data_IF_248290284464
#
_entry.id   IF_248290284464
#
_cell.length_a   1.000
_cell.length_b   1.000
_cell.length_c   1.000
_cell.angle_alpha   90.00
_cell.angle_beta   90.00
_cell.angle_gamma   90.00
#
_symmetry.space_group_name_H-M   'P 1'
#
loop_
_entity.id
_entity.type
_entity.pdbx_description
1 polymer ?
#
# COMPACT_ATOMS: atom_id res chain seq x y z
N UNK A 1 -45.03 21.35 14.41
CA UNK A 1 -45.01 22.53 13.15
C UNK A 1 -43.16 22.39 14.24
N UNK A 2 -42.62 22.28 12.91
CA UNK A 2 -40.99 22.47 13.20
C UNK A 2 -40.24 22.48 12.13
N UNK A 3 -39.92 23.43 11.44
CA UNK A 3 -39.17 23.01 9.80
C UNK A 3 -38.13 22.66 10.12
N UNK A 4 -37.04 21.80 9.40
CA UNK A 4 -36.34 21.73 9.77
C UNK A 4 -35.44 21.91 8.46
N UNK A 5 -34.44 23.46 8.56
CA UNK A 5 -34.04 23.38 7.16
C UNK A 5 -32.71 22.43 6.71
N UNK A 6 -32.67 22.36 5.48
CA UNK A 6 -31.49 21.35 4.91
C UNK A 6 -30.53 23.01 4.46
N UNK A 7 -29.50 22.76 4.74
CA UNK A 7 -28.79 23.79 3.80
C UNK A 7 -27.73 23.25 3.26
N UNK A 8 -27.99 23.26 1.77
CA UNK A 8 -27.45 22.52 0.58
C UNK A 8 -25.70 23.13 0.75
N UNK A 9 -24.76 22.56 1.08
CA UNK A 9 -23.08 23.46 0.99
C UNK A 9 -22.61 23.01 -0.14
N UNK A 10 -22.76 24.10 -1.52
CA UNK A 10 -22.11 24.30 -2.36
C UNK A 10 -21.01 24.66 -2.40
N UNK A 11 -19.75 23.83 -2.92
CA UNK A 11 -17.96 24.23 -2.96
C UNK A 11 -18.47 24.67 -4.40
N UNK A 12 -17.79 25.99 -4.27
CA UNK A 12 -17.40 26.99 -5.08
C UNK A 12 -15.68 26.72 -5.59
N UNK A 13 -15.35 26.02 -6.41
CA UNK A 13 -13.75 26.11 -7.19
C UNK A 13 -13.82 27.31 -7.06
N UNK A 14 -12.69 27.89 -6.92
CA UNK A 14 -12.13 29.11 -7.14
C UNK A 14 -10.58 29.02 -8.68
N UNK A 15 -10.60 28.81 -9.50
CA UNK A 15 -9.88 29.11 -10.04
C UNK A 15 -9.03 30.19 -10.35
N UNK A 16 -8.02 30.59 -9.76
CA UNK A 16 -6.94 31.31 -10.13
C UNK A 16 -5.99 30.93 -10.98
N UNK A 17 -5.97 31.96 -12.26
CA UNK A 17 -5.12 32.12 -13.27
C UNK A 17 -4.72 33.73 -13.28
N UNK A 18 -3.10 33.21 -12.21
CA UNK A 18 -1.96 34.20 -12.02
C UNK A 18 -1.51 34.54 -13.73
N UNK A 19 -1.95 35.68 -13.92
CA UNK A 19 -0.99 35.98 -15.17
C UNK A 19 0.46 36.33 -15.22
N UNK A 20 1.10 35.94 -15.82
CA UNK A 20 2.75 36.60 -15.71
C UNK A 20 2.65 37.68 -17.09
N UNK A 21 3.08 38.92 -16.85
CA UNK A 21 3.06 39.95 -17.61
C UNK A 21 4.77 39.97 -18.42
N UNK A 22 4.83 39.58 -19.43
CA UNK A 22 5.82 39.60 -20.20
C UNK A 22 6.43 41.20 -20.50
N UNK A 23 6.95 41.85 -19.68
CA UNK A 23 8.12 43.03 -20.10
C UNK A 23 8.61 43.00 -21.35
N UNK A 24 8.43 43.67 -22.85
CA UNK A 24 9.70 43.62 -22.83
C UNK A 24 10.44 44.91 -23.20
N UNK A 25 11.48 45.17 -23.18
CA UNK A 25 12.67 45.92 -23.30
C UNK A 25 13.36 45.40 -23.85
N UNK A 26 13.85 46.44 -25.43
CA UNK A 26 14.87 46.26 -26.32
C UNK A 26 15.81 46.96 -26.43
N UNK A 27 16.70 46.55 -27.05
CA UNK A 27 17.79 47.10 -27.74
C UNK A 27 19.17 47.11 -28.44
N UNK A 28 19.31 47.02 -29.76
CA UNK A 28 20.38 46.91 -30.23
C UNK A 28 21.29 45.89 -30.62
N UNK A 29 21.61 45.24 -31.80
CA UNK A 29 21.94 45.70 -32.75
C UNK A 29 23.39 45.12 -33.22
N UNK A 30 24.04 44.75 -34.38
CA UNK A 30 25.15 43.89 -35.29
C UNK A 30 25.77 43.02 -35.10
N UNK A 31 25.68 42.20 -35.71
CA UNK A 31 25.61 42.55 -37.40
C UNK A 31 26.86 41.33 -37.83
N UNK A 32 27.12 40.45 -39.25
CA UNK A 32 28.04 39.84 -39.88
C UNK A 32 27.51 38.88 -40.07
N UNK A 33 27.38 38.65 -41.28
CA UNK A 33 27.67 38.20 -42.80
C UNK A 33 28.22 37.33 -43.04
N UNK A 34 27.74 36.44 -43.98
CA UNK A 34 28.28 35.67 -44.91
C UNK A 34 28.58 34.20 -45.09
N UNK A 35 28.35 33.42 -46.27
CA UNK A 35 28.68 32.15 -46.41
C UNK A 35 27.32 30.73 -46.43
N UNK A 36 26.64 30.94 -47.71
CA UNK A 36 26.33 30.41 -49.35
C UNK A 36 27.44 29.21 -49.48
N UNK A 37 26.20 28.15 -49.84
CA UNK A 37 26.77 27.37 -50.98
C UNK A 37 26.24 25.92 -50.14
N UNK A 38 25.39 24.98 -50.74
CA UNK A 38 25.42 24.46 -52.05
C UNK A 38 24.42 23.76 -52.16
N UNK A 39 23.77 23.67 -53.64
CA UNK A 39 22.87 22.61 -53.89
C UNK A 39 23.38 21.03 -54.45
N UNK A 40 22.80 19.83 -54.55
CA UNK A 40 22.46 19.41 -56.12
C UNK A 40 21.38 18.43 -54.91
N UNK A 41 20.35 17.69 -55.70
CA UNK A 41 19.94 17.33 -56.65
C UNK A 41 20.03 16.06 -57.13
N UNK A 42 19.18 15.25 -57.56
CA UNK A 42 19.12 14.09 -58.23
C UNK A 42 18.27 12.85 -57.57
N UNK A 43 17.43 12.53 -57.95
CA UNK A 43 16.59 11.59 -58.44
C UNK A 43 15.97 10.33 -58.88
N UNK A 44 14.96 10.42 -59.14
CA UNK A 44 14.32 9.90 -59.95
C UNK A 44 14.42 8.52 -60.09
N UNK A 45 13.06 8.22 -60.42
CA UNK A 45 12.22 6.47 -61.48
C UNK A 45 12.58 4.89 -60.78
N UNK A 46 11.69 4.32 -61.01
CA UNK A 46 10.53 4.36 -61.42
C UNK A 46 9.75 2.88 -60.99
N UNK A 47 8.36 2.92 -61.48
CA UNK A 47 7.75 2.17 -61.89
C UNK A 47 7.60 0.82 -61.16
N UNK A 48 6.22 0.02 -60.92
CA UNK A 48 5.00 -0.15 -61.86
C UNK A 48 4.53 -1.63 -61.70
N UNK A 49 3.57 -1.89 -61.78
CA UNK A 49 3.28 -3.36 -61.91
C UNK A 49 2.63 -3.97 -61.02
N UNK A 50 1.68 -4.89 -60.75
CA UNK A 50 0.68 -5.14 -61.23
C UNK A 50 -0.64 -5.92 -60.85
N UNK A 51 -1.91 -5.83 -61.93
CA UNK A 51 -3.18 -6.00 -61.47
C UNK A 51 -3.17 -7.34 -61.83
N UNK A 52 -4.27 -8.28 -60.76
CA UNK A 52 -5.42 -9.61 -61.49
C UNK A 52 -5.93 -9.75 -60.09
N UNK A 53 -7.40 -8.95 -60.43
CA UNK A 53 -8.31 -10.14 -60.54
C UNK A 53 -9.44 -11.24 -60.83
N UNK A 54 -9.97 -11.05 -60.01
CA UNK A 54 -10.83 -12.86 -59.70
C UNK A 54 -11.94 -12.50 -58.55
N UNK A 55 -13.23 -12.06 -58.77
CA UNK A 55 -14.53 -11.99 -59.50
C UNK A 55 -14.92 -13.78 -58.81
N UNK A 56 -16.10 -13.99 -58.65
CA UNK A 56 -17.51 -14.34 -58.52
C UNK A 56 -17.89 -14.73 -57.36
N UNK A 57 -19.07 -14.18 -56.69
CA UNK A 57 -20.29 -14.83 -57.28
C UNK A 57 -21.06 -15.12 -55.62
N UNK A 58 -21.71 -14.88 -55.44
CA UNK A 58 -23.26 -14.86 -55.81
C UNK A 58 -24.70 -15.99 -54.96
N UNK A 59 -25.61 -15.28 -54.56
CA UNK A 59 -26.33 -15.75 -53.45
C UNK A 59 -27.20 -15.09 -52.62
N UNK A 60 -27.60 -14.55 -52.94
CA UNK A 60 -29.34 -14.67 -52.90
C UNK A 60 -29.93 -15.18 -51.70
N UNK A 61 -30.96 -14.67 -50.82
CA UNK A 61 -32.57 -14.48 -50.32
C UNK A 61 -32.89 -15.24 -49.78
N UNK A 62 -33.43 -14.68 -48.18
CA UNK A 62 -34.41 -15.09 -47.72
C UNK A 62 -35.43 -14.48 -46.58
N UNK A 63 -36.81 -13.76 -47.52
CA UNK A 63 -37.29 -13.21 -46.24
C UNK A 63 -38.47 -13.72 -45.42
N UNK A 64 -38.82 -13.42 -44.58
CA UNK A 64 -39.84 -13.72 -43.96
C UNK A 64 -39.79 -13.06 -42.85
N UNK A 65 -40.55 -12.25 -42.14
CA UNK A 65 -42.05 -12.33 -42.21
C UNK A 65 -42.37 -12.97 -41.21
N UNK A 66 -43.05 -12.37 -39.81
CA UNK A 66 -44.53 -11.98 -39.43
C UNK A 66 -44.38 -11.81 -37.90
N UNK A 67 -44.94 -10.32 -37.84
CA UNK A 67 -45.91 -10.28 -36.79
C UNK A 67 -47.07 -10.84 -35.68
N UNK A 68 -46.19 -10.49 -34.46
CA UNK A 68 -47.21 -10.60 -33.55
C UNK A 68 -48.01 -9.70 -32.19
N UNK A 69 -48.82 -9.34 -32.68
CA UNK A 69 -49.75 -8.62 -31.76
C UNK A 69 -50.15 -9.24 -30.79
N UNK A 70 -50.62 -8.56 -29.46
CA UNK A 70 -51.63 -8.63 -28.53
C UNK A 70 -50.97 -9.15 -27.16
N UNK A 71 -50.98 -8.81 -26.28
CA UNK A 71 -52.10 -7.85 -25.83
C UNK A 71 -52.47 -7.54 -24.04
N UNK A 72 -52.84 -6.67 -24.19
CA UNK A 72 -52.77 -5.35 -22.77
C UNK A 72 -53.53 -6.74 -21.36
N UNK A 73 -53.69 -5.44 -20.63
CA UNK A 73 -54.34 -5.57 -19.37
C UNK A 73 -54.02 -6.27 -18.08
N UNK A 74 -53.83 -6.02 -17.19
CA UNK A 74 -55.15 -5.41 -16.11
C UNK A 74 -54.04 -5.11 -15.18
N UNK A 75 -54.64 -4.21 -14.30
CA UNK A 75 -54.64 -3.05 -12.85
C UNK A 75 -55.34 -4.08 -12.06
N UNK A 76 -54.45 -4.22 -10.87
CA UNK A 76 -55.13 -4.65 -9.46
C UNK A 76 -54.77 -3.79 -8.27
N UNK A 77 -55.42 -3.01 -8.00
CA UNK A 77 -55.56 -1.75 -7.11
C UNK A 77 -56.19 -2.97 -5.81
N UNK A 78 -55.35 -2.87 -4.50
CA UNK A 78 -55.87 -3.48 -3.45
C UNK A 78 -54.86 -2.67 -2.37
N UNK A 79 -55.64 -1.95 -2.01
CA UNK A 79 -55.68 -1.15 -0.54
C UNK A 79 -56.07 -1.91 0.70
N UNK A 80 -55.54 -1.89 1.59
CA UNK A 80 -55.96 -2.21 3.32
C UNK A 80 -54.66 -1.58 4.28
N UNK A 81 -55.78 -0.20 4.82
CA UNK A 81 -55.16 -0.13 5.84
C UNK A 81 -55.14 -0.87 7.80
N UNK A 82 -54.17 -0.80 8.28
CA UNK A 82 -54.07 -1.68 9.66
C UNK A 82 -53.32 -0.18 10.20
N UNK A 83 -54.38 0.24 11.06
CA UNK A 83 -53.93 1.28 12.35
C UNK A 83 -53.97 0.33 13.61
N UNK A 84 -53.20 0.27 14.34
CA UNK A 84 -53.34 -0.27 15.60
C UNK A 84 -51.48 -0.07 16.44
N UNK A 85 -51.41 1.21 17.57
CA UNK A 85 -52.15 1.72 18.41
C UNK A 85 -52.08 0.56 19.60
N UNK A 86 -51.21 1.18 20.68
CA UNK A 86 -51.27 1.25 21.97
C UNK A 86 -49.90 0.47 22.79
N UNK A 87 -49.31 1.49 23.31
CA UNK A 87 -49.22 2.33 24.86
C UNK A 87 -48.81 1.34 25.62
N UNK A 88 -47.67 1.34 26.49
CA UNK A 88 -47.72 1.53 27.94
C UNK A 88 -46.37 0.81 28.57
N UNK A 89 -45.54 1.46 28.82
CA UNK A 89 -45.51 1.64 30.23
C UNK A 89 -44.99 0.46 30.99
N UNK A 90 -44.04 0.19 31.94
CA UNK A 90 -43.11 -0.66 32.79
C UNK A 90 -42.48 -0.27 33.32
N UNK A 91 -41.64 0.42 33.71
CA UNK A 91 -39.95 0.30 34.46
C UNK A 91 -40.14 -0.68 35.99
N UNK A 92 -39.63 -0.88 36.74
CA UNK A 92 -39.61 -0.36 37.98
C UNK A 92 -37.58 -0.76 38.58
N UNK A 93 -37.84 0.79 39.19
CA UNK A 93 -36.61 1.09 40.18
C UNK A 93 -35.96 -0.04 41.22
N UNK A 94 -34.80 1.10 40.98
CA UNK A 94 -33.78 0.48 42.37
C UNK A 94 -34.24 -0.12 43.43
N UNK A 95 -33.45 -0.80 44.00
CA UNK A 95 -33.16 -1.18 45.59
C UNK A 95 -31.35 -1.88 45.32
N UNK A 96 -30.61 -1.44 45.98
CA UNK A 96 -30.30 -0.53 47.63
C UNK A 96 -29.72 -2.06 48.19
N UNK A 97 -28.82 -2.10 48.51
CA UNK A 97 -27.58 -2.98 49.66
C UNK A 97 -27.21 -3.25 49.08
N UNK A 98 -25.82 -3.50 49.70
CA UNK A 98 -25.23 -2.97 51.21
C UNK A 98 -24.29 -3.61 51.48
N UNK A 99 -23.05 -2.68 51.83
CA UNK A 99 -21.80 -2.49 52.74
C UNK A 99 -21.38 -3.79 53.50
N UNK A 100 -20.42 -4.90 53.27
CA UNK A 100 -19.82 -5.18 53.85
C UNK A 100 -18.27 -5.12 53.94
N UNK A 101 -18.26 -4.75 55.33
CA UNK A 101 -16.40 -4.35 55.61
C UNK A 101 -16.02 -5.53 55.71
N UNK A 102 -14.68 -5.86 56.11
CA UNK A 102 -13.81 -6.77 57.16
C UNK A 102 -13.07 -7.36 56.16
N UNK A 103 -11.44 -7.29 56.38
CA UNK A 103 -11.18 -7.37 57.77
C UNK A 103 -9.27 -8.00 56.91
N UNK A 104 -8.90 -6.84 57.62
CA UNK A 104 -7.34 -6.41 57.93
C UNK A 104 -6.38 -7.66 58.95
N UNK A 105 -5.29 -7.66 58.21
CA UNK A 105 -4.16 -8.41 58.79
C UNK A 105 -3.23 -9.03 58.16
N UNK A 106 -2.11 -9.62 58.16
CA UNK A 106 -0.79 -8.88 58.75
C UNK A 106 0.06 -9.27 58.19
N UNK A 107 1.45 -8.82 58.45
CA UNK A 107 2.31 -8.39 58.61
C UNK A 107 3.84 -9.57 58.81
N UNK A 108 4.84 -9.47 58.70
CA UNK A 108 6.13 -9.59 58.99
C UNK A 108 6.53 -10.68 57.66
N UNK A 109 7.71 -10.69 57.15
CA UNK A 109 8.97 -10.41 58.05
C UNK A 109 10.12 -11.35 57.80
N UNK A 110 10.88 -10.68 57.13
CA UNK A 110 11.75 -12.21 56.65
C UNK A 110 13.53 -11.64 55.58
N UNK A 111 14.75 -11.22 56.66
CA UNK A 111 15.54 -10.53 56.34
C UNK A 111 16.69 -11.42 55.83
N UNK A 112 17.46 -10.82 54.68
CA UNK A 112 18.59 -11.45 54.36
C UNK A 112 19.22 -12.14 55.40
N UNK A 113 20.50 -12.75 54.63
CA UNK A 113 21.68 -12.65 54.63
C UNK A 113 22.62 -12.54 53.33
N UNK A 114 23.83 -11.91 53.49
CA UNK A 114 25.50 -11.90 53.16
C UNK A 114 25.96 -13.19 52.84
N UNK A 115 26.26 -13.77 52.00
CA UNK A 115 27.67 -14.53 52.03
C UNK A 115 28.57 -13.91 50.92
N UNK A 116 29.57 -13.38 51.81
CA UNK A 116 30.22 -12.97 50.74
C UNK A 116 31.85 -14.38 50.92
N UNK A 117 32.61 -14.23 49.84
CA UNK A 117 33.80 -14.98 49.79
C UNK A 117 34.28 -15.25 48.76
N UNK A 118 36.02 -15.19 48.72
CA UNK A 118 36.72 -14.68 47.59
C UNK A 118 37.43 -16.05 47.10
N UNK A 119 38.16 -15.85 45.91
CA UNK A 119 39.44 -16.96 45.64
C UNK A 119 39.55 -16.94 44.36
N UNK A 120 40.98 -15.91 43.81
CA UNK A 120 41.51 -15.99 42.82
C UNK A 120 42.33 -17.31 42.61
N UNK A 121 42.50 -17.65 41.23
CA UNK A 121 44.10 -17.97 41.13
C UNK A 121 44.35 -17.66 39.43
N UNK A 122 44.93 -17.00 39.14
CA UNK A 122 45.99 -17.00 38.27
C UNK A 122 47.04 -18.11 37.68
N UNK A 123 47.01 -18.39 36.14
CA UNK A 123 47.64 -19.46 35.49
C UNK A 123 48.26 -18.99 34.52
N UNK A 124 49.30 -18.37 34.36
CA UNK A 124 50.34 -18.10 33.61
C UNK A 124 50.93 -19.31 32.48
N UNK A 125 50.97 -19.90 31.61
CA UNK A 125 51.62 -21.06 31.17
C UNK A 125 51.76 -21.42 29.31
N UNK A 126 52.59 -20.48 28.76
CA UNK A 126 52.89 -20.65 27.41
C UNK A 126 53.50 -21.56 27.37
N UNK A 127 53.19 -22.11 26.20
CA UNK A 127 54.33 -23.00 24.98
C UNK A 127 54.38 -22.69 23.54
N UNK A 128 55.09 -22.30 23.09
CA UNK A 128 55.41 -22.24 21.39
C UNK A 128 55.12 -23.69 20.75
N UNK A 129 54.14 -23.76 19.95
CA UNK A 129 54.63 -25.03 19.18
C UNK A 129 54.25 -24.75 17.62
N UNK A 130 55.20 -24.36 16.69
CA UNK A 130 55.34 -24.69 15.17
C UNK A 130 55.43 -25.75 14.46
N UNK A 131 54.66 -25.81 13.48
CA UNK A 131 54.08 -27.44 13.00
C UNK A 131 53.09 -27.26 11.99
N UNK A 132 53.43 -27.00 10.65
CA UNK A 132 53.00 -26.84 9.42
C UNK A 132 51.98 -28.21 8.56
N UNK A 133 51.12 -27.36 8.16
CA UNK A 133 50.86 -27.86 6.96
C UNK A 133 49.46 -27.31 6.22
N UNK A 134 49.87 -27.30 5.59
CA UNK A 134 48.83 -26.98 4.07
C UNK A 134 47.49 -27.86 3.86
N UNK A 135 46.40 -27.38 4.39
CA UNK A 135 44.99 -28.55 3.74
C UNK A 135 44.48 -26.93 3.14
N UNK A 136 44.25 -27.10 1.95
CA UNK A 136 43.41 -26.21 1.14
C UNK A 136 42.32 -26.80 0.98
N UNK A 137 41.28 -26.62 2.00
CA UNK A 137 39.80 -26.29 1.88
C UNK A 137 39.16 -25.06 1.77
N UNK A 138 38.88 -24.68 1.01
CA UNK A 138 38.10 -23.66 -0.10
C UNK A 138 36.62 -23.86 1.15
N UNK A 139 36.40 -23.84 2.41
CA UNK A 139 35.12 -23.50 2.92
C UNK A 139 34.68 -22.24 2.39
N UNK A 140 34.01 -21.51 1.21
CA UNK A 140 33.21 -20.39 1.41
C UNK A 140 32.76 -19.89 2.00
N UNK A 141 32.95 -20.15 3.07
CA UNK A 141 32.05 -18.95 4.10
C UNK A 141 31.78 -17.32 3.38
N UNK A 142 30.92 -17.14 2.67
CA UNK A 142 30.15 -16.06 2.16
C UNK A 142 30.15 -15.23 3.76
N UNK A 143 30.89 -14.58 3.93
CA UNK A 143 31.22 -13.50 4.82
C UNK A 143 29.55 -12.37 4.38
N UNK A 144 28.09 -12.98 5.01
CA UNK A 144 27.17 -12.02 5.11
C UNK A 144 27.41 -10.76 4.93
N UNK A 145 27.87 -10.05 3.87
CA UNK A 145 28.08 -8.51 3.87
C UNK A 145 27.02 -8.19 4.55
N UNK A 146 26.92 -7.22 5.90
CA UNK A 146 26.25 -6.22 6.67
C UNK A 146 25.86 -5.59 5.68
N UNK A 147 24.39 -5.25 4.87
CA UNK A 147 24.18 -4.70 4.52
C UNK A 147 23.16 -3.11 5.05
N UNK A 148 24.12 -1.59 5.42
CA UNK A 148 23.72 -1.08 6.11
C UNK A 148 22.98 0.21 5.09
N UNK A 149 22.12 0.90 5.71
CA UNK A 149 21.59 2.05 4.74
C UNK A 149 22.28 2.80 4.90
N UNK A 150 22.31 3.86 3.73
CA UNK A 150 23.17 5.11 3.51
C UNK A 150 21.90 6.41 3.29
N UNK A 151 22.92 7.31 3.94
CA UNK A 151 22.49 8.59 4.05
C UNK A 151 22.67 9.27 2.91
N UNK A 152 21.41 9.92 2.10
CA UNK A 152 22.07 10.65 0.64
C UNK A 152 21.68 12.01 0.86
N UNK A 153 21.76 13.11 -0.06
CA UNK A 153 21.69 14.36 0.22
C UNK A 153 19.96 14.38 0.25
N UNK A 154 19.39 16.08 1.14
CA UNK A 154 17.85 15.74 1.16
C UNK A 154 17.43 15.02 2.02
N UNK A 155 17.54 14.73 2.62
CA UNK A 155 17.08 13.81 3.68
C UNK A 155 16.54 12.38 2.78
N UNK A 156 17.36 11.58 1.96
CA UNK A 156 16.79 10.72 1.65
C UNK A 156 18.18 9.32 2.06
N UNK A 157 17.34 8.18 2.34
CA UNK A 157 17.85 7.15 2.83
C UNK A 157 17.96 6.12 1.66
N UNK A 158 19.00 5.23 1.78
CA UNK A 158 18.53 4.00 0.88
C UNK A 158 19.41 2.76 1.69
N UNK A 159 18.60 1.67 1.07
CA UNK A 159 18.92 0.35 1.15
C UNK A 159 19.53 0.10 -0.40
N UNK A 160 20.83 -0.56 -0.99
CA UNK A 160 20.87 -1.19 -1.87
C UNK A 160 21.47 -2.58 -2.04
N UNK A 161 20.81 -3.61 -1.98
CA UNK A 161 21.55 -5.11 -1.74
C UNK A 161 21.13 -6.12 -2.84
N UNK A 162 21.87 -6.88 -3.55
CA UNK A 162 21.52 -7.72 -4.24
C UNK A 162 21.11 -6.66 -5.70
N UNK A 163 19.98 -6.80 -6.81
CA UNK A 163 19.29 -6.62 -7.04
C UNK A 163 18.25 -5.57 -7.12
N UNK A 164 18.12 -5.08 -5.64
CA UNK A 164 16.89 -4.19 -5.00
C UNK A 164 17.65 -2.73 -4.55
N UNK A 165 17.43 -2.13 -5.13
CA UNK A 165 17.40 -0.70 -5.00
C UNK A 165 16.57 -0.46 -4.25
N UNK A 166 16.38 0.56 -2.69
CA UNK A 166 15.11 0.68 -2.19
C UNK A 166 15.66 2.56 -0.81
N UNK A 167 14.73 3.58 -1.79
CA UNK A 167 14.58 4.98 -0.90
C UNK A 167 13.60 5.19 -0.66
N UNK A 168 13.90 5.60 0.59
CA UNK A 168 13.29 6.36 1.80
C UNK A 168 12.97 8.07 1.66
N UNK A 169 12.17 8.60 1.83
CA UNK A 169 12.23 10.06 1.85
C UNK A 169 11.98 10.38 3.35
N UNK A 170 12.81 11.01 4.26
CA UNK A 170 12.09 11.60 5.39
C UNK A 170 11.98 12.62 5.10
N UNK A 171 12.00 13.10 4.85
CA UNK A 171 11.65 15.16 5.05
C UNK A 171 9.56 15.09 4.33
N UNK A 172 9.32 13.81 3.57
CA UNK A 172 8.34 13.57 3.65
C UNK A 172 7.48 12.14 4.35
N UNK A 173 7.34 12.33 5.51
CA UNK A 173 6.35 10.83 6.42
C UNK A 173 7.48 9.47 6.44
N UNK A 174 8.60 9.85 6.26
CA UNK A 174 9.84 8.64 5.68
C UNK A 174 8.77 7.75 4.34
N UNK A 175 8.76 8.30 3.33
CA UNK A 175 7.69 7.90 2.81
C UNK A 175 8.79 6.38 1.56
N UNK A 176 8.44 5.71 1.19
CA UNK A 176 9.20 4.86 0.38
C UNK A 176 9.00 5.42 -1.19
N UNK A 177 10.05 6.00 -1.66
CA UNK A 177 9.32 6.99 -2.88
C UNK A 177 10.02 5.92 -4.17
N UNK A 178 11.31 4.95 -4.04
CA UNK A 178 11.82 3.95 -4.75
C UNK A 178 11.80 2.67 -4.49
N UNK A 179 11.87 1.86 -5.49
CA UNK A 179 11.28 0.45 -4.79
C UNK A 179 11.61 -0.11 -6.48
N UNK A 180 13.53 -0.56 -6.66
CA UNK A 180 13.55 -0.90 -8.34
C UNK A 180 14.39 -2.34 -8.09
N UNK A 181 14.41 -3.43 -8.94
CA UNK A 181 14.84 -4.73 -9.26
C UNK A 181 15.47 -4.77 -10.59
N UNK A 182 16.71 -5.00 -10.54
CA UNK A 182 18.25 -4.81 -11.38
C UNK A 182 17.92 -4.34 -12.68
N UNK A 183 18.15 -2.61 -12.13
CA UNK A 183 17.96 -1.44 -12.92
C UNK A 183 16.11 -1.26 -13.46
N UNK A 184 15.53 -1.86 -13.11
CA UNK A 184 14.19 -2.21 -13.82
C UNK A 184 13.79 -0.59 -13.43
N UNK A 185 12.70 -0.42 -13.89
CA UNK A 185 11.81 1.12 -13.83
C UNK A 185 10.97 1.28 -12.05
N UNK A 186 11.10 2.11 -11.58
CA UNK A 186 10.77 1.88 -10.56
C UNK A 186 9.14 1.55 -10.21
N UNK A 187 8.66 0.93 -9.37
CA UNK A 187 7.58 0.02 -9.35
C UNK A 187 6.37 1.18 -8.54
N UNK A 188 6.95 2.21 -8.27
CA UNK A 188 6.31 2.81 -7.20
C UNK A 188 6.53 4.45 -8.15
N UNK A 189 4.67 4.62 -7.71
CA UNK A 189 4.80 5.87 -8.55
C UNK A 189 4.95 6.96 -7.99
N UNK A 190 5.98 8.73 -8.68
CA UNK A 190 6.26 9.29 -8.13
C UNK A 190 5.86 10.74 -8.38
N UNK A 191 6.15 11.63 -7.45
CA UNK A 191 5.60 12.98 -8.10
C UNK A 191 5.06 13.45 -9.52
N UNK A 192 5.55 13.19 -10.35
CA UNK A 192 5.51 12.75 -11.95
C UNK A 192 3.64 12.66 -12.02
N UNK A 193 3.74 11.48 -11.18
CA UNK A 193 2.00 11.06 -11.60
C UNK A 193 0.80 11.77 -10.41
N UNK A 194 1.47 12.38 -9.24
CA UNK A 194 0.43 13.02 -8.31
C UNK A 194 1.63 13.24 -7.16
N UNK A 195 1.35 14.97 -7.28
CA UNK A 195 2.36 15.52 -6.50
C UNK A 195 2.28 15.18 -4.73
N UNK A 196 0.56 14.72 -4.59
CA UNK A 196 0.54 14.06 -3.10
C UNK A 196 0.81 12.58 -2.94
N UNK A 197 -0.19 12.04 -4.15
CA UNK A 197 -0.59 10.60 -3.63
C UNK A 197 0.44 9.43 -4.73
N UNK A 198 1.50 9.53 -4.16
CA UNK A 198 3.09 9.09 -4.40
C UNK A 198 3.82 8.06 -3.48
N UNK A 199 4.40 6.54 -4.63
CA UNK A 199 5.28 5.92 -3.23
C UNK A 199 4.65 4.84 -2.40
N UNK A 200 4.72 4.97 -1.34
CA UNK A 200 4.64 3.98 0.05
C UNK A 200 4.32 4.66 0.94
N UNK A 201 3.54 4.91 1.66
CA UNK A 201 3.30 5.61 3.23
C UNK A 201 2.31 4.18 3.70
N UNK A 202 2.50 4.67 5.39
CA UNK A 202 1.55 4.00 6.57
C UNK A 202 1.14 5.03 7.34
N UNK A 203 -0.45 4.73 7.39
CA UNK A 203 -1.19 5.56 7.80
C UNK A 203 -1.74 5.05 9.16
N UNK A 204 -2.57 5.55 10.20
CA UNK A 204 -3.01 4.91 11.29
C UNK A 204 -5.08 4.85 10.90
N UNK A 205 -5.46 3.28 10.48
CA UNK A 205 -6.68 3.29 10.49
C UNK A 205 -7.69 3.27 11.79
N UNK A 206 -9.28 3.89 11.34
CA UNK A 206 -9.50 3.96 10.61
C UNK A 206 -9.78 5.20 9.91
N UNK A 207 -9.83 5.78 8.72
CA UNK A 207 -10.08 6.94 7.87
C UNK A 207 -11.00 7.90 8.75
N UNK A 208 -11.50 7.47 8.83
CA UNK A 208 -13.64 7.84 9.97
C UNK A 208 -13.10 8.31 10.94
N UNK A 209 -11.48 8.12 11.79
CA UNK A 209 -10.98 8.36 12.83
C UNK A 209 -10.04 10.01 12.83
N UNK A 210 -10.00 10.86 11.50
CA UNK A 210 -9.03 11.69 11.16
C UNK A 210 -10.09 13.15 10.96
N UNK A 211 -9.53 13.88 10.84
CA UNK A 211 -9.74 14.95 11.05
C UNK A 211 -10.14 15.34 9.64
N UNK A 212 -11.57 15.51 9.01
CA UNK A 212 -11.99 15.79 8.03
C UNK A 212 -11.91 14.31 6.83
N UNK A 213 -12.04 13.37 7.24
CA UNK A 213 -11.70 11.94 6.76
C UNK A 213 -10.40 11.89 5.71
N UNK A 214 -10.30 13.26 4.73
CA UNK A 214 -9.00 13.22 3.98
C UNK A 214 -8.43 15.27 3.76
N UNK A 215 -7.22 15.47 4.04
CA UNK A 215 -5.93 14.21 3.88
C UNK A 215 -5.89 13.35 5.16
N UNK A 216 -5.11 12.41 5.31
CA UNK A 216 -4.06 11.85 6.37
C UNK A 216 -3.70 13.03 7.57
N UNK A 217 -3.46 13.19 8.46
CA UNK A 217 -2.69 14.10 9.35
C UNK A 217 -1.11 14.20 8.84
N UNK A 218 -0.94 15.37 9.00
CA UNK A 218 0.20 15.70 7.74
C UNK A 218 1.52 15.29 8.99
N UNK A 219 1.73 15.04 10.68
CA UNK A 219 2.59 14.68 10.97
C UNK A 219 2.33 13.07 10.72
N UNK A 220 1.85 12.31 10.51
CA UNK A 220 2.13 11.13 9.89
C UNK A 220 2.49 10.72 8.33
N UNK A 221 1.85 11.64 7.30
CA UNK A 221 2.04 11.12 5.68
C UNK A 221 2.92 12.52 5.55
N UNK A 222 3.53 13.48 5.48
CA UNK A 222 3.85 14.30 5.24
C UNK A 222 4.97 15.85 5.70
N UNK A 223 4.58 15.45 7.12
CA UNK A 223 5.66 16.45 7.75
C UNK A 223 7.31 15.13 7.98
N UNK A 224 8.43 16.11 7.77
CA UNK A 224 9.93 15.47 8.19
C UNK A 224 9.77 14.17 9.27
N UNK A 225 9.94 13.15 9.33
CA UNK A 225 10.54 12.39 10.31
C UNK A 225 11.74 12.73 10.65
N UNK A 226 11.68 12.51 11.82
CA UNK A 226 13.53 12.20 12.43
C UNK A 226 13.44 11.27 12.08
N UNK A 227 14.69 11.03 11.27
CA UNK A 227 15.76 9.67 10.70
C UNK A 227 17.04 9.38 10.92
N UNK A 228 17.12 8.66 11.73
CA UNK A 228 18.48 7.94 12.13
C UNK A 228 18.58 6.29 11.58
N UNK A 229 19.94 5.88 11.24
CA UNK A 229 20.61 4.84 10.79
C UNK A 229 21.35 4.19 12.38
N UNK A 230 20.72 3.16 12.64
CA UNK A 230 21.06 2.04 13.08
C UNK A 230 21.26 0.89 13.20
N UNK A 231 22.58 0.44 13.15
CA UNK A 231 23.21 -0.71 12.40
C UNK A 231 22.76 -1.03 11.13
N UNK A 232 22.16 -2.19 10.55
CA UNK A 232 21.27 -1.98 9.55
C UNK A 232 20.16 -1.45 9.30
N UNK A 233 19.77 -0.82 10.30
CA UNK A 233 18.19 -0.45 10.11
C UNK A 233 17.87 1.08 9.84
N UNK A 234 17.69 1.55 8.79
CA UNK A 234 16.69 2.45 9.07
C UNK A 234 15.49 2.92 10.20
N UNK A 235 15.65 4.02 10.96
CA UNK A 235 13.90 4.39 11.88
C UNK A 235 13.98 5.79 11.83
N UNK A 236 12.42 5.77 11.58
CA UNK A 236 11.97 6.84 11.25
C UNK A 236 10.99 6.93 12.03
N UNK A 237 10.97 8.44 12.80
CA UNK A 237 10.03 8.54 13.68
C UNK A 237 8.90 10.19 13.66
N UNK A 238 7.95 9.89 13.43
CA UNK A 238 7.13 11.03 12.89
C UNK A 238 6.60 12.31 14.27
N UNK A 239 6.41 13.54 14.13
CA UNK A 239 6.02 13.99 14.94
C UNK A 239 4.44 13.24 15.71
N UNK A 240 4.17 14.18 16.80
CA UNK A 240 3.27 13.84 17.51
C UNK A 240 1.76 14.62 16.91
N UNK A 241 1.12 13.24 16.18
CA UNK A 241 -0.41 13.97 15.72
C UNK A 241 -1.27 14.05 16.70
N UNK A 242 -1.48 15.13 17.41
CA UNK A 242 -2.47 15.23 17.98
C UNK A 242 -3.67 14.83 17.94
N UNK A 243 -4.35 15.15 16.79
CA UNK A 243 -5.38 15.12 16.14
C UNK A 243 -5.57 13.47 16.14
N UNK A 244 -5.23 12.80 16.07
CA UNK A 244 -5.06 11.35 16.48
C UNK A 244 -4.56 10.67 17.46
N UNK A 245 -4.23 10.98 18.28
CA UNK A 245 -3.40 10.77 19.59
C UNK A 245 -1.89 9.86 19.20
N UNK A 246 -1.56 9.85 18.49
CA UNK A 246 -0.43 8.99 17.83
C UNK A 246 0.96 9.30 17.43
N UNK A 247 2.13 8.82 17.47
CA UNK A 247 3.39 8.84 16.92
C UNK A 247 3.72 7.51 15.86
N UNK A 248 4.13 7.54 14.93
CA UNK A 248 4.38 6.51 14.01
C UNK A 248 5.97 6.29 14.54
N UNK A 249 6.17 5.00 14.18
CA UNK A 249 8.05 4.87 14.20
C UNK A 249 7.71 3.66 12.64
N UNK A 250 9.05 3.60 11.95
CA UNK A 250 8.76 3.27 10.64
C UNK A 250 10.44 2.62 10.17
N UNK A 251 10.63 1.35 10.52
CA UNK A 251 11.91 0.88 10.50
C UNK A 251 11.86 0.12 8.89
N UNK A 252 13.01 0.23 8.92
CA UNK A 252 13.50 -0.93 7.54
C UNK A 252 14.80 -1.47 7.77
N UNK A 253 14.63 -2.58 6.68
CA UNK A 253 15.62 -3.12 7.25
C UNK A 253 16.13 -4.52 5.55
N UNK A 254 17.09 -4.43 5.25
CA UNK A 254 17.18 -5.58 4.27
C UNK A 254 17.23 -6.96 4.67
N UNK A 255 16.30 -7.90 4.09
CA UNK A 255 16.55 -9.26 4.26
C UNK A 255 17.68 -10.36 3.50
N UNK A 256 18.98 -10.06 4.28
CA UNK A 256 19.66 -10.47 3.17
C UNK A 256 19.44 -11.88 2.62
N UNK A 257 19.47 -12.84 3.42
CA UNK A 257 19.20 -14.25 3.09
C UNK A 257 17.98 -14.61 1.54
N UNK A 258 17.44 -13.91 2.06
CA UNK A 258 16.18 -14.00 0.66
C UNK A 258 15.82 -12.31 -0.13
N UNK A 259 16.47 -11.79 0.07
CA UNK A 259 16.58 -10.57 -1.12
C UNK A 259 15.16 -9.78 -0.51
N UNK A 260 14.98 -9.59 0.28
CA UNK A 260 13.70 -8.89 0.87
C UNK A 260 13.50 -7.52 2.02
N UNK A 261 12.76 -6.73 1.64
CA UNK A 261 12.40 -5.70 2.86
C UNK A 261 11.60 -5.40 4.19
N UNK A 262 12.35 -5.95 4.69
CA UNK A 262 10.94 -5.66 6.21
C UNK A 262 11.05 -4.34 6.34
N UNK A 263 9.53 -3.98 6.94
CA UNK A 263 9.34 -2.81 6.89
C UNK A 263 8.44 -3.07 8.21
N UNK A 264 9.25 -2.41 9.65
CA UNK A 264 8.17 -2.65 10.91
C UNK A 264 7.95 -1.40 10.89
N UNK A 265 6.18 -1.10 11.40
CA UNK A 265 5.83 -0.14 11.88
C UNK A 265 5.09 -0.08 13.04
N UNK A 266 5.13 1.08 13.63
CA UNK A 266 5.12 0.82 15.58
C UNK A 266 4.18 2.38 15.40
N UNK A 267 2.71 1.88 16.27
CA UNK A 267 1.78 3.20 15.93
C UNK A 267 1.71 3.39 17.92
N UNK A 268 2.22 4.55 18.96
CA UNK A 268 2.61 4.72 19.50
C UNK A 268 1.15 5.48 20.14
N UNK A 269 0.20 5.15 21.64
CA UNK A 269 -0.41 5.70 21.64
C UNK A 269 -0.19 6.89 22.59
N UNK A 270 -0.60 8.49 21.95
CA UNK A 270 -0.12 9.35 22.69
C UNK A 270 -0.99 10.45 23.67
N UNK A 271 -3.07 9.54 23.30
CA UNK A 271 -3.94 9.73 24.18
C UNK A 271 -4.49 8.39 24.77
N UNK A 272 -5.41 8.92 25.66
CA UNK A 272 -6.42 7.35 26.22
C UNK A 272 -7.46 7.07 25.23
N UNK A 273 -7.91 6.32 25.10
CA UNK A 273 -9.33 5.65 24.59
C UNK A 273 -9.55 5.78 23.31
N UNK A 274 -8.23 5.27 22.60
CA UNK A 274 -8.01 5.47 21.02
C UNK A 274 -8.17 3.75 20.82
N UNK A 275 -8.59 3.02 19.43
CA UNK A 275 -8.77 2.08 18.74
C UNK A 275 -8.36 2.77 17.48
N UNK A 276 -7.19 1.60 16.82
CA UNK A 276 -6.71 2.02 15.87
C UNK A 276 -5.93 0.78 15.03
N UNK A 277 -6.07 0.50 13.78
CA UNK A 277 -5.10 -0.30 12.92
C UNK A 277 -4.03 0.32 12.00
N UNK A 278 -2.83 -0.58 11.98
CA UNK A 278 -1.90 -0.18 11.18
C UNK A 278 -2.83 -0.15 9.61
N UNK A 279 -2.09 0.89 8.68
CA UNK A 279 -2.31 1.08 7.22
C UNK A 279 -1.28 1.24 6.41
N UNK A 280 -1.20 0.40 5.44
CA UNK A 280 0.36 0.50 4.75
C UNK A 280 -0.17 0.66 3.17
N UNK A 281 -0.53 1.71 2.65
CA UNK A 281 -0.67 2.24 1.24
C UNK A 281 0.45 2.09 0.35
N UNK A 282 0.36 1.38 -0.78
CA UNK A 282 1.77 1.68 -1.70
C UNK A 282 0.71 1.63 -3.08
N UNK A 283 1.47 2.68 -3.79
CA UNK A 283 1.12 3.45 -4.86
C UNK A 283 1.68 2.46 -6.25
N UNK A 284 1.15 2.20 -6.90
CA UNK A 284 1.80 1.47 -8.64
C UNK A 284 1.50 2.42 -9.56
N UNK A 285 2.17 1.78 -10.75
CA UNK A 285 2.01 2.53 -11.94
C UNK A 285 0.50 2.04 -12.55
N UNK A 286 -0.31 2.38 -13.48
CA UNK A 286 -1.35 1.08 -14.28
C UNK A 286 -0.96 0.44 -14.74
N UNK A 287 -1.35 -0.55 -14.89
CA UNK A 287 -0.96 -1.79 -16.01
C UNK A 287 -0.84 -2.62 -14.65
N UNK A 288 -0.68 -3.63 -15.04
CA UNK A 288 -0.23 -5.33 -14.69
C UNK A 288 -1.49 -6.07 -13.79
N UNK A 289 -1.48 -6.73 -12.92
CA UNK A 289 -2.24 -7.91 -12.37
C UNK A 289 -2.19 -7.32 -11.00
N UNK A 290 -3.39 -7.05 -10.12
CA UNK A 290 -3.03 -7.46 -8.42
C UNK A 290 -4.07 -8.57 -8.42
N UNK A 291 -3.19 -9.19 -7.08
CA UNK A 291 -4.07 -10.29 -6.49
C UNK A 291 -3.58 -10.87 -5.22
N UNK A 292 -4.64 -11.31 -4.25
CA UNK A 292 -4.15 -12.04 -3.30
C UNK A 292 -5.05 -13.17 -2.77
N UNK A 293 -4.78 -14.27 -1.76
CA UNK A 293 -5.63 -15.21 -1.27
C UNK A 293 -6.91 -14.81 -0.57
N UNK A 294 -8.31 -14.92 -1.67
CA UNK A 294 -9.32 -14.72 -1.14
C UNK A 294 -10.01 -15.19 0.42
N UNK A 295 -10.50 -14.26 0.95
CA UNK A 295 -11.11 -14.29 2.78
C UNK A 295 -12.59 -14.98 2.36
N UNK A 296 -13.29 -14.55 3.56
CA UNK A 296 -14.18 -15.13 3.61
C UNK A 296 -15.80 -13.97 3.53
N UNK A 297 -14.73 -12.89 3.61
CA UNK A 297 -16.07 -11.79 3.40
C UNK A 297 -16.37 -11.70 2.15
N UNK A 298 -17.20 -10.91 1.78
CA UNK A 298 -17.15 -10.57 0.34
C UNK A 298 -17.26 -9.25 -0.07
N UNK A 299 -16.54 -8.79 -0.95
CA UNK A 299 -15.91 -7.40 -0.81
C UNK A 299 -16.86 -6.54 -1.07
N UNK A 300 -16.49 -4.87 -0.59
CA UNK A 300 -17.54 -3.86 -0.62
C UNK A 300 -16.49 -2.58 -1.33
N UNK A 301 -17.22 -1.98 -1.95
CA UNK A 301 -16.33 -0.49 -2.48
C UNK A 301 -16.62 1.06 -1.77
N UNK A 302 -17.35 0.28 -0.31
CA UNK A 302 -17.59 1.89 0.46
C UNK A 302 -18.51 2.87 0.07
N UNK A 303 -17.76 4.05 -0.04
CA UNK A 303 -18.86 4.50 -0.92
C UNK A 303 -18.51 4.99 -2.85
N UNK A 304 -17.12 3.77 -3.19
CA UNK A 304 -17.15 3.78 -4.17
C UNK A 304 -17.67 2.60 -5.07
N UNK A 305 -17.93 2.54 -6.57
CA UNK A 305 -17.80 1.58 -6.83
C UNK A 305 -17.04 0.53 -7.13
N UNK A 306 -17.34 -1.17 -7.20
CA UNK A 306 -15.98 -1.88 -6.54
C UNK A 306 -15.43 -1.89 -8.58
N UNK A 307 -14.89 -2.56 -8.42
CA UNK A 307 -13.91 -2.80 -9.48
C UNK A 307 -14.42 -3.93 -9.96
N UNK A 308 -14.04 -4.06 -11.42
CA UNK A 308 -14.38 -6.08 -11.94
C UNK A 308 -13.45 -6.05 -11.07
N UNK A 309 -13.09 -7.76 -10.76
CA UNK A 309 -12.73 -8.63 -9.80
C UNK A 309 -13.23 -10.25 -10.54
N UNK A 310 -12.31 -11.01 -10.72
CA UNK A 310 -12.30 -12.69 -10.61
C UNK A 310 -11.52 -13.42 -10.04
N UNK A 311 -12.84 -14.34 -9.12
CA UNK A 311 -12.01 -14.92 -8.61
C UNK A 311 -11.87 -16.76 -9.34
N UNK A 312 -10.59 -16.99 -8.65
CA UNK A 312 -10.39 -18.32 -9.33
C UNK A 312 -8.61 -18.77 -8.28
N UNK A 313 -8.48 -19.97 -8.24
CA UNK A 313 -7.25 -20.78 -7.60
C UNK A 313 -7.01 -19.95 -6.54
N UNK A 314 -8.24 -19.65 -6.08
CA UNK A 314 -8.05 -19.56 -4.16
C UNK A 314 -7.93 -17.97 -4.39
N UNK A 315 -7.77 -17.54 -5.37
CA UNK A 315 -7.56 -15.81 -5.13
C UNK A 315 -8.18 -14.79 -6.18
N UNK A 316 -8.83 -13.68 -5.50
CA UNK A 316 -9.21 -12.54 -5.79
C UNK A 316 -7.72 -11.96 -6.88
N UNK A 317 -8.55 -11.40 -8.36
CA UNK A 317 -8.08 -10.98 -9.28
C UNK A 317 -8.31 -9.79 -9.83
N UNK A 318 -7.39 -8.93 -9.90
CA UNK A 318 -7.81 -7.53 -10.54
C UNK A 318 -6.80 -7.32 -11.77
N UNK A 319 -7.58 -6.84 -12.54
CA UNK A 319 -6.46 -6.75 -13.75
C UNK A 319 -6.64 -5.11 -13.43
N UNK A 320 -5.95 -4.75 -13.77
CA UNK A 320 -5.92 -3.07 -13.96
C UNK A 320 -6.08 -2.46 -15.25
N UNK A 321 -7.50 -1.88 -15.86
CA UNK A 321 -7.41 -1.44 -17.43
C UNK A 321 -6.74 -0.61 -17.50
N UNK A 322 -6.23 -0.55 -19.08
CA UNK A 322 -5.61 0.34 -19.42
C UNK A 322 -5.99 2.22 -19.66
N UNK A 323 -7.52 1.82 -19.63
CA UNK A 323 -8.31 3.25 -19.73
C UNK A 323 -9.38 3.33 -18.51
N UNK A 324 -8.56 3.46 -17.31
CA UNK A 324 -9.42 4.12 -16.51
C UNK A 324 -10.22 5.39 -16.37
N UNK A 325 -11.69 5.50 -16.32
CA UNK A 325 -12.24 6.73 -16.18
C UNK A 325 -13.19 7.15 -15.42
N UNK A 326 -12.80 6.49 -13.83
CA UNK A 326 -13.66 6.72 -12.96
C UNK A 326 -12.89 5.74 -11.64
N UNK A 327 -12.87 6.71 -10.17
CA UNK A 327 -12.45 5.94 -9.35
C UNK A 327 -13.24 4.81 -8.55
N UNK A 328 -12.89 3.72 -8.66
CA UNK A 328 -12.94 2.41 -7.51
C UNK A 328 -12.57 1.93 -6.37
N UNK A 329 -12.83 1.11 -5.54
CA UNK A 329 -12.42 0.76 -4.26
C UNK A 329 -12.82 -0.80 -4.24
N UNK A 330 -11.56 -1.47 -3.57
CA UNK A 330 -12.34 -2.58 -3.49
C UNK A 330 -11.81 -2.95 -1.60
N UNK A 331 -12.67 -3.04 -1.00
CA UNK A 331 -12.12 -3.22 0.56
C UNK A 331 -12.50 -4.61 0.55
N UNK A 332 -11.74 -5.72 1.07
CA UNK A 332 -11.94 -7.27 1.16
C UNK A 332 -11.11 -7.68 2.49
N UNK A 333 -11.66 -8.65 2.78
CA UNK A 333 -10.29 -9.84 3.45
C UNK A 333 -10.19 -10.48 2.77
N UNK A 334 -8.89 -10.71 3.14
CA UNK A 334 -7.51 -11.97 2.63
C UNK A 334 -7.91 -12.93 3.40
N UNK A 335 -6.74 -13.87 2.81
CA UNK A 335 -6.27 -15.28 3.50
C UNK A 335 -4.65 -15.08 3.49
N UNK A 336 -3.85 -15.59 4.29
CA UNK A 336 -2.36 -16.12 4.20
C UNK A 336 -1.64 -14.94 4.30
N UNK A 337 -2.20 -13.83 4.46
CA UNK A 337 -1.27 -12.82 4.74
C UNK A 337 -0.74 -12.00 3.61
N UNK A 338 -0.98 -12.18 2.40
CA UNK A 338 -0.25 -11.43 1.42
C UNK A 338 -1.09 -11.01 0.28
N UNK A 339 -0.48 -10.48 -0.45
CA UNK A 339 -1.01 -9.56 -1.96
C UNK A 339 0.02 -9.35 -2.59
N UNK A 340 -0.03 -9.54 -4.14
CA UNK A 340 0.93 -9.36 -5.28
C UNK A 340 0.73 -8.50 -5.89
N UNK A 341 1.78 -7.64 -6.71
CA UNK A 341 1.22 -6.86 -7.78
C UNK A 341 2.11 -7.40 -8.46
N UNK A 342 2.15 -7.67 -9.76
CA UNK A 342 2.62 -8.33 -11.35
C UNK A 342 2.48 -6.68 -11.97
N UNK A 343 3.71 -6.25 -12.42
CA UNK A 343 3.57 -5.39 -13.67
C UNK A 343 3.57 -5.77 -14.88
N UNK A 344 3.16 -4.71 -15.86
CA UNK A 344 3.75 -4.98 -17.62
C UNK A 344 5.06 -6.07 -17.98
N UNK A 345 5.81 -4.84 -17.20
CA UNK A 345 7.28 -5.34 -17.17
C UNK A 345 7.71 -6.64 -17.02
N UNK A 346 6.79 -7.46 -16.20
CA UNK A 346 6.86 -8.79 -15.26
C UNK A 346 8.06 -8.65 -14.11
N UNK A 347 8.06 -7.61 -13.63
CA UNK A 347 8.19 -7.83 -12.34
C UNK A 347 7.22 -7.50 -10.95
N UNK A 348 7.10 -8.50 -9.88
CA UNK A 348 6.56 -8.99 -8.92
C UNK A 348 6.90 -8.58 -7.68
N UNK A 349 5.82 -7.29 -7.26
CA UNK A 349 6.53 -7.11 -5.71
C UNK A 349 4.91 -7.89 -4.93
N UNK A 350 5.98 -8.66 -3.63
CA UNK A 350 4.96 -9.35 -3.21
C UNK A 350 5.24 -8.92 -1.65
N UNK A 351 3.99 -8.40 -0.56
CA UNK A 351 3.79 -8.22 0.42
C UNK A 351 3.19 -9.16 1.23
N UNK A 352 4.00 -9.61 1.97
CA UNK A 352 3.93 -10.77 3.34
C UNK A 352 3.15 -9.60 4.55
N UNK A 353 2.42 -10.20 5.32
CA UNK A 353 2.01 -9.24 6.19
C UNK A 353 1.38 -10.94 7.61
N UNK A 354 1.32 -9.98 8.66
CA UNK A 354 0.31 -11.32 9.69
C UNK A 354 -1.48 -11.41 9.06
N UNK A 355 -1.97 -12.13 9.10
CA UNK A 355 -3.56 -12.73 8.50
C UNK A 355 -3.76 -12.11 9.49
N UNK A 356 -4.91 -11.47 9.54
CA UNK A 356 -5.90 -11.17 10.58
C UNK A 356 -7.72 -11.65 10.27
N UNK A 357 -7.85 -12.25 11.60
CA UNK A 357 -9.34 -12.50 11.39
C UNK A 357 -10.73 -11.49 11.19
N UNK A 358 -10.73 -12.04 9.98
CA UNK A 358 -12.55 -10.66 9.56
C UNK A 358 -12.93 -9.96 10.27
N UNK A 359 -13.15 -10.41 11.83
CA UNK A 359 -13.61 -9.86 13.13
C UNK A 359 -12.67 -8.50 13.53
N UNK A 360 -11.25 -8.33 13.22
CA UNK A 360 -10.18 -8.15 13.49
C UNK A 360 -10.34 -6.42 12.45
N UNK A 361 -11.03 -6.53 11.78
CA UNK A 361 -11.04 -5.06 10.59
C UNK A 361 -11.52 -4.04 12.02
N UNK A 362 -11.14 -3.21 11.07
CA UNK A 362 -11.34 -1.37 11.72
C UNK A 362 -12.53 -0.74 10.77
N UNK A 363 -13.73 -0.57 11.74
CA UNK A 363 -14.56 -0.08 11.20
C UNK A 363 -14.90 0.69 9.71
N UNK A 364 -15.36 0.11 9.11
CA UNK A 364 -15.56 0.53 6.90
C UNK A 364 -13.89 0.25 6.70
N UNK A 365 -13.13 -0.71 7.03
CA UNK A 365 -11.87 -1.10 6.68
C UNK A 365 -11.98 -2.37 6.39
N UNK A 366 -10.92 -2.77 5.54
CA UNK A 366 -10.58 -4.45 5.34
C UNK A 366 -8.74 -4.83 5.29
N UNK A 367 -8.76 -5.89 5.55
CA UNK A 367 -7.36 -6.19 5.74
C UNK A 367 -6.33 -6.04 3.91
N UNK A 368 -7.45 -6.27 3.05
CA UNK A 368 -6.58 -5.74 1.65
C UNK A 368 -8.03 -4.84 1.56
N UNK A 369 -6.92 -3.67 0.63
CA UNK A 369 -8.02 -2.87 -0.15
C UNK A 369 -7.26 -2.31 -1.52
N UNK A 370 -7.72 -2.37 -2.36
CA UNK A 370 -7.57 -2.04 -3.78
C UNK A 370 -8.39 -0.58 -4.52
N UNK A 371 -7.34 0.73 -4.34
CA UNK A 371 -7.93 1.99 -4.44
C UNK A 371 -7.68 2.04 -5.98
N UNK A 372 -8.77 2.49 -6.89
CA UNK A 372 -8.06 2.94 -8.57
C UNK A 372 -8.36 4.40 -8.96
N UNK A 373 -7.86 4.92 -9.04
CA UNK A 373 -7.81 6.55 -8.92
C UNK A 373 -8.50 6.81 -10.48
N UNK A 374 -9.31 7.15 -10.74
CA UNK A 374 -10.16 7.76 -11.40
C UNK A 374 -8.92 8.42 -12.67
N UNK A 375 -8.49 9.60 -12.61
CA UNK A 375 -7.82 9.86 -14.00
C UNK A 375 -6.51 8.65 -14.53
N UNK A 376 -6.44 7.77 -13.76
CA UNK A 376 -5.26 6.64 -14.74
C UNK A 376 -3.91 6.70 -13.85
N UNK A 377 -3.86 7.40 -12.75
CA UNK A 377 -2.64 7.97 -12.63
C UNK A 377 -1.71 6.74 -11.64
N UNK A 378 -2.26 6.05 -10.63
CA UNK A 378 -1.98 4.98 -10.03
C UNK A 378 -3.34 4.18 -9.51
N UNK A 379 -2.64 3.13 -9.36
CA UNK A 379 -3.96 2.48 -8.01
C UNK A 379 -3.02 2.20 -6.94
N UNK A 380 -3.50 1.93 -5.77
CA UNK A 380 -3.47 1.87 -4.22
C UNK A 380 -3.26 0.17 -3.98
N UNK A 381 -2.01 -0.29 -3.46
CA UNK A 381 -2.39 -1.63 -2.79
C UNK A 381 -2.12 -1.61 -1.71
N UNK A 382 -3.54 -1.58 -1.04
CA UNK A 382 -3.49 -1.48 0.64
C UNK A 382 -3.45 -2.75 1.90
N UNK A 383 -2.90 -2.91 2.88
CA UNK A 383 -2.61 -3.95 3.76
C UNK A 383 -2.69 -3.18 5.06
N UNK A 384 -3.78 -3.60 6.09
CA UNK A 384 -3.77 -3.91 7.24
C UNK A 384 -3.89 -4.61 8.23
N UNK A 385 -3.51 -4.17 9.27
CA UNK A 385 -3.51 -5.01 10.39
C UNK A 385 -4.75 -5.22 11.33
N UNK A 386 -4.91 -5.90 12.72
CA UNK A 386 -5.55 -5.81 13.72
C UNK A 386 -5.94 -4.24 14.07
N UNK A 387 -7.19 -4.14 14.20
CA UNK A 387 -7.90 -2.94 14.74
C UNK A 387 -7.94 -3.62 16.41
N UNK A 388 -7.34 -2.87 17.34
CA UNK A 388 -7.30 -3.00 18.68
C UNK A 388 -6.97 -1.66 19.50
N UNK A 389 -8.12 -1.69 20.45
CA UNK A 389 -7.95 -0.42 21.69
C UNK A 389 -6.19 -0.63 22.31
N UNK A 390 -5.65 0.71 22.16
CA UNK A 390 -4.76 1.12 22.30
C UNK A 390 -4.24 2.45 23.24
N UNK A 391 -4.12 1.70 24.56
CA UNK A 391 -4.21 3.05 25.80
C UNK A 391 -3.32 4.04 25.39
N UNK A 392 -3.49 5.03 26.69
CA UNK A 392 -1.85 5.83 26.08
C UNK A 392 -0.85 5.20 26.33
N UNK A 393 0.50 5.66 25.83
CA UNK A 393 1.61 4.89 26.19
C UNK A 393 1.55 3.31 25.74
N UNK A 394 1.02 2.70 25.13
CA UNK A 394 0.89 1.40 24.84
C UNK A 394 1.33 1.44 22.82
N UNK A 395 1.55 0.28 22.45
CA UNK A 395 2.11 0.56 21.02
C UNK A 395 1.36 -1.07 20.59
N UNK A 396 1.11 -1.09 19.20
CA UNK A 396 1.11 -1.61 18.63
C UNK A 396 2.30 -1.56 17.41
N UNK A 397 2.65 -3.07 17.09
CA UNK A 397 3.87 -3.06 16.03
C UNK A 397 3.38 -3.63 15.31
N UNK A 398 3.16 -3.77 13.56
CA UNK A 398 2.64 -4.58 12.80
C UNK A 398 4.20 -4.71 11.69
N UNK A 399 4.67 -5.71 11.28
CA UNK A 399 5.79 -5.82 10.16
C UNK A 399 5.01 -6.36 8.95
N UNK A 400 5.79 -5.89 7.97
CA UNK A 400 5.48 -6.32 6.07
C UNK A 400 7.26 -6.46 6.07
N UNK A 401 6.65 -7.91 4.86
CA UNK A 401 8.19 -8.00 3.88
C UNK A 401 7.82 -7.92 2.89
N UNK A 402 8.63 -7.20 1.84
CA UNK A 402 8.39 -6.80 0.57
C UNK A 402 9.44 -7.75 -0.30
N UNK A 403 8.87 -8.34 -1.24
CA UNK A 403 10.06 -9.23 -2.00
C UNK A 403 9.91 -8.90 -3.56
N UNK A 404 10.84 -8.36 -4.11
CA UNK A 404 10.65 -8.08 -5.69
C UNK A 404 11.36 -9.45 -6.65
N UNK A 405 10.69 -9.97 -7.39
CA UNK A 405 11.56 -10.45 -8.21
C UNK A 405 10.98 -10.47 -9.84
N UNK A 406 11.50 -10.45 -10.61
CA UNK A 406 11.37 -11.27 -11.86
C UNK A 406 10.93 -12.37 -12.02
N UNK A 407 9.26 -12.48 -12.69
CA UNK A 407 8.91 -13.50 -13.14
C UNK A 407 9.18 -14.73 -13.78
N UNK A 408 9.35 -15.82 -13.39
CA UNK A 408 10.29 -16.62 -13.80
C UNK A 408 9.69 -17.60 -15.47
N UNK A 409 10.52 -17.56 -16.32
CA UNK A 409 10.13 -17.78 -17.79
C UNK A 409 9.02 -18.89 -17.46
N UNK A 410 7.95 -19.29 -18.46
CA UNK A 410 7.66 -19.87 -18.32
C UNK A 410 6.20 -20.10 -17.62
N UNK A 411 5.90 -18.85 -16.44
CA UNK A 411 4.93 -19.04 -15.34
C UNK A 411 3.92 -17.48 -16.59
N UNK A 412 2.81 -17.97 -16.93
CA UNK A 412 2.17 -16.63 -17.45
C UNK A 412 1.55 -15.41 -16.47
N UNK A 413 2.09 -14.50 -16.96
CA UNK A 413 1.76 -13.32 -16.08
C UNK A 413 -0.06 -12.86 -16.24
N UNK A 414 -0.93 -13.99 -16.29
CA UNK A 414 -2.74 -14.11 -16.59
C UNK A 414 -2.73 -14.95 -15.07
N UNK A 415 -3.72 -14.98 -14.71
CA UNK A 415 -4.56 -15.72 -13.76
C UNK A 415 -4.25 -17.32 -13.75
N UNK A 416 -3.30 -17.95 -13.22
CA UNK A 416 -3.25 -19.29 -13.24
C UNK A 416 -2.42 -19.75 -11.83
N UNK A 417 -3.08 -21.07 -11.23
CA UNK A 417 -2.27 -21.75 -10.33
C UNK A 417 -0.86 -21.56 -10.05
N UNK A 418 -0.25 -21.85 -11.34
CA UNK A 418 1.53 -21.77 -11.23
C UNK A 418 2.14 -20.54 -10.56
N UNK A 419 1.20 -19.49 -11.15
CA UNK A 419 1.78 -17.68 -10.46
C UNK A 419 1.67 -17.97 -9.10
N UNK A 420 0.35 -18.74 -8.66
CA UNK A 420 -0.14 -18.53 -7.43
C UNK A 420 1.17 -19.04 -6.26
N UNK A 421 1.34 -20.43 -6.79
CA UNK A 421 2.17 -21.45 -6.26
C UNK A 421 3.75 -20.84 -6.10
N UNK A 422 4.04 -20.52 -6.87
CA UNK A 422 4.86 -19.25 -7.13
C UNK A 422 5.70 -18.34 -6.11
N UNK A 423 4.63 -17.49 -5.59
CA UNK A 423 4.36 -16.30 -4.89
C UNK A 423 4.42 -17.33 -3.51
N UNK A 424 3.91 -18.14 -3.42
CA UNK A 424 4.09 -18.78 -2.06
C UNK A 424 5.04 -19.30 -1.68
N UNK A 425 5.71 -19.75 -2.97
CA UNK A 425 7.08 -20.21 -2.28
C UNK A 425 8.35 -19.07 -2.47
N UNK A 426 8.08 -17.49 -2.76
CA UNK A 426 8.36 -16.90 -2.35
C UNK A 426 8.37 -16.39 -1.51
N UNK A 427 7.19 -16.17 -0.85
CA UNK A 427 6.84 -15.99 0.61
C UNK A 427 7.33 -16.94 1.56
N UNK A 428 7.99 -18.08 1.22
CA UNK A 428 8.22 -18.98 2.27
C UNK A 428 9.43 -19.11 2.25
N UNK A 429 10.73 -18.70 2.07
CA UNK A 429 11.76 -18.40 2.23
C UNK A 429 12.56 -17.25 3.02
#
# INVERSE_FOLDING_TARGET
MLLAKFVAATSLIAAFCGGVACRTDGSHARGGTVGSGGASSGGATGEAGGASSGNGGGGRVGSGGDTGTGGASTSGSGGATGAGGLSAEGGPKASGGAMVDGGSSGATGGASPNGAGPGGTTATGGANGTGGANAAGGTGGGTSTLVQPIARTSGKYVLEFGDIFFEVDSLVGARVITLTLAGAPNLLTGTAQDAVNYGSTFRVSPQSAWPGTWPPPPEIDTSAYSLTVSGQTMVGTSPNAASIGATVTKKFTAGLSNQSIVAEYRILSTASGKSVAPWEDTRVFPGGLTFYPTGDLAPTGGTFPLPTTQTSFGCTWFQYPASVRASARLIADGKEGWIAHLTSGGTVLVKKYPDIASTAHAPGEGEVSIYVDGGGKFIEIETQGAYAALPSGQSVTWTTTWYVRKLPTGISATPNQALVDWVRGVIQQ
#
